data_IF_072333936179
#
_entry.id   IF_072333936179
#
_cell.length_a   1.000
_cell.length_b   1.000
_cell.length_c   1.000
_cell.angle_alpha   90.00
_cell.angle_beta   90.00
_cell.angle_gamma   90.00
#
_symmetry.space_group_name_H-M   'P 1'
#
loop_
_entity.id
_entity.type
_entity.pdbx_description
1 polymer ?
#
# COMPACT_ATOMS: atom_id res chain seq x y z
N UNK A 1 -60.21 -36.40 -35.30
CA UNK A 1 -58.60 -35.53 -35.36
C UNK A 1 -58.17 -36.79 -35.91
N UNK A 2 -57.40 -36.34 -37.18
CA UNK A 2 -56.04 -37.50 -37.51
C UNK A 2 -54.96 -37.30 -36.66
N UNK A 3 -54.68 -38.59 -36.86
CA UNK A 3 -52.96 -39.09 -35.95
C UNK A 3 -51.77 -37.96 -36.57
N UNK A 4 -51.96 -37.37 -37.61
CA UNK A 4 -51.25 -36.43 -38.16
C UNK A 4 -51.03 -35.32 -37.11
N UNK A 5 -52.38 -35.08 -36.91
CA UNK A 5 -52.16 -33.16 -36.09
C UNK A 5 -51.94 -33.78 -34.62
N UNK A 6 -52.47 -35.17 -33.98
CA UNK A 6 -51.27 -35.42 -32.99
C UNK A 6 -50.43 -35.45 -32.86
N UNK A 7 -49.54 -36.31 -33.79
CA UNK A 7 -48.06 -36.31 -33.94
C UNK A 7 -47.46 -35.33 -34.16
N UNK A 8 -47.73 -33.87 -35.38
CA UNK A 8 -47.73 -32.42 -35.32
C UNK A 8 -47.46 -31.52 -33.99
N UNK A 9 -48.61 -31.99 -33.28
CA UNK A 9 -48.26 -31.27 -32.18
C UNK A 9 -47.29 -31.92 -31.14
N UNK A 10 -47.03 -33.62 -30.87
CA UNK A 10 -45.90 -33.72 -29.59
C UNK A 10 -44.44 -33.64 -30.73
N UNK A 11 -44.68 -33.36 -31.66
CA UNK A 11 -43.40 -33.11 -32.43
C UNK A 11 -43.21 -31.25 -31.90
N UNK A 12 -43.94 -30.52 -32.02
CA UNK A 12 -43.27 -29.28 -31.39
C UNK A 12 -43.21 -29.37 -29.61
N UNK A 13 -44.47 -29.82 -29.19
CA UNK A 13 -43.83 -30.12 -27.99
C UNK A 13 -42.43 -30.44 -27.39
N UNK A 14 -42.01 -31.69 -27.92
CA UNK A 14 -40.87 -32.01 -27.67
C UNK A 14 -39.53 -30.88 -28.65
N UNK A 15 -39.52 -30.05 -29.06
CA UNK A 15 -38.65 -29.30 -29.82
C UNK A 15 -39.20 -28.38 -28.49
N UNK A 16 -39.75 -27.81 -28.07
CA UNK A 16 -39.74 -26.73 -27.10
C UNK A 16 -39.58 -27.34 -25.59
N UNK A 17 -39.64 -28.58 -25.64
CA UNK A 17 -39.03 -29.16 -24.46
C UNK A 17 -37.42 -29.44 -24.80
N UNK A 18 -37.32 -29.85 -25.86
CA UNK A 18 -35.39 -29.72 -25.91
C UNK A 18 -34.55 -28.13 -26.15
N UNK A 19 -35.49 -26.92 -26.41
CA UNK A 19 -34.84 -25.32 -26.28
C UNK A 19 -34.84 -25.25 -24.91
N UNK A 20 -35.85 -25.49 -24.01
CA UNK A 20 -35.57 -25.83 -22.25
C UNK A 20 -35.15 -25.48 -21.55
N UNK A 21 -34.47 -27.70 -22.43
CA UNK A 21 -33.70 -28.39 -21.78
C UNK A 21 -32.30 -27.30 -22.05
N UNK A 22 -32.03 -26.80 -23.33
CA UNK A 22 -30.63 -26.20 -23.88
C UNK A 22 -30.35 -25.26 -22.97
N UNK A 23 -31.74 -24.08 -22.74
CA UNK A 23 -31.38 -22.94 -21.93
C UNK A 23 -31.60 -22.92 -20.79
N UNK A 24 -31.66 -24.04 -19.67
CA UNK A 24 -31.65 -24.73 -18.32
C UNK A 24 -29.86 -25.17 -18.56
N UNK A 25 -29.56 -25.84 -19.06
CA UNK A 25 -28.58 -25.96 -19.54
C UNK A 25 -26.99 -24.78 -19.24
N UNK A 26 -27.72 -24.01 -20.39
CA UNK A 26 -26.93 -22.45 -20.52
C UNK A 26 -26.84 -21.77 -19.03
N UNK A 27 -27.90 -21.68 -18.66
CA UNK A 27 -27.73 -20.60 -17.35
C UNK A 27 -27.41 -21.74 -16.06
N UNK A 28 -27.47 -22.59 -16.44
CA UNK A 28 -26.51 -23.44 -14.83
C UNK A 28 -24.75 -23.50 -15.34
N UNK A 29 -25.05 -23.44 -16.91
CA UNK A 29 -23.20 -23.11 -16.93
C UNK A 29 -22.53 -21.88 -16.37
N UNK A 30 -23.49 -20.73 -16.84
CA UNK A 30 -23.04 -19.35 -16.43
C UNK A 30 -23.29 -19.35 -15.15
N UNK A 31 -24.01 -19.50 -14.42
CA UNK A 31 -24.28 -19.61 -12.93
C UNK A 31 -22.93 -20.37 -12.18
N UNK A 32 -22.31 -21.11 -12.17
CA UNK A 32 -21.50 -22.15 -12.39
C UNK A 32 -20.08 -21.42 -12.14
N UNK A 33 -19.98 -20.83 -13.50
CA UNK A 33 -18.92 -19.88 -14.04
C UNK A 33 -18.69 -18.42 -12.98
N UNK A 34 -20.04 -17.62 -12.64
CA UNK A 34 -20.26 -16.85 -12.09
C UNK A 34 -19.97 -16.73 -10.62
N UNK A 35 -20.19 -18.35 -10.23
CA UNK A 35 -20.20 -18.72 -8.75
C UNK A 35 -18.66 -19.15 -8.26
N UNK A 36 -17.80 -19.27 -9.23
CA UNK A 36 -16.36 -19.80 -9.44
C UNK A 36 -15.70 -18.36 -9.33
N UNK A 37 -16.14 -17.32 -10.12
CA UNK A 37 -15.56 -15.67 -10.03
C UNK A 37 -15.43 -15.33 -9.01
N UNK A 38 -16.68 -15.58 -8.15
CA UNK A 38 -16.72 -14.63 -7.05
C UNK A 38 -16.34 -15.59 -5.71
N UNK A 39 -16.13 -16.58 -5.91
CA UNK A 39 -15.32 -17.16 -4.78
C UNK A 39 -13.95 -17.04 -5.17
N UNK A 40 -13.40 -16.65 -6.28
CA UNK A 40 -11.75 -16.59 -6.01
C UNK A 40 -11.57 -15.19 -5.95
N UNK A 41 -12.44 -14.05 -5.52
CA UNK A 41 -12.78 -12.89 -4.93
C UNK A 41 -11.82 -13.03 -3.65
N UNK A 42 -11.26 -12.31 -2.96
CA UNK A 42 -10.70 -12.54 -1.76
C UNK A 42 -11.68 -11.62 -0.62
N UNK A 43 -11.98 -10.16 -1.36
CA UNK A 43 -12.41 -8.96 -0.45
C UNK A 43 -14.42 -9.66 -0.30
N UNK A 44 -14.39 -9.03 0.95
CA UNK A 44 -16.39 -9.06 1.40
C UNK A 44 -17.18 -8.76 0.04
N UNK A 45 -17.97 -9.41 -0.26
CA UNK A 45 -19.46 -8.83 -1.17
C UNK A 45 -20.21 -8.30 0.44
N UNK A 46 -21.05 -7.81 -0.40
CA UNK A 46 -22.18 -7.46 0.59
C UNK A 46 -23.67 -6.81 -0.70
N UNK A 47 -24.70 -7.83 -0.48
CA UNK A 47 -26.12 -6.88 -1.32
C UNK A 47 -26.52 -6.17 -0.24
N UNK A 48 -26.98 -5.08 -0.26
CA UNK A 48 -27.43 -4.06 0.59
C UNK A 48 -28.73 -3.59 -0.32
N UNK A 49 -29.74 -2.96 0.76
CA UNK A 49 -30.90 -1.99 0.11
C UNK A 49 -30.44 -0.66 0.49
N UNK A 50 -31.18 0.16 -0.07
CA UNK A 50 -31.39 1.66 0.42
C UNK A 50 -31.77 1.51 1.89
N UNK A 51 -32.25 0.94 2.72
CA UNK A 51 -32.48 1.19 4.23
C UNK A 51 -31.30 0.33 5.01
N UNK A 52 -30.20 -0.05 4.01
CA UNK A 52 -29.08 -0.35 5.25
C UNK A 52 -29.16 -1.86 5.73
N UNK A 53 -30.31 -3.01 5.26
CA UNK A 53 -30.11 -4.05 5.47
C UNK A 53 -29.23 -4.52 4.55
N UNK A 54 -28.37 -5.80 5.26
CA UNK A 54 -28.24 -6.40 4.49
C UNK A 54 -28.89 -7.72 3.94
N UNK A 55 -29.12 -7.89 2.59
CA UNK A 55 -29.70 -8.67 1.69
C UNK A 55 -28.74 -10.01 1.72
N UNK A 56 -27.50 -10.26 1.04
CA UNK A 56 -26.70 -11.45 0.93
C UNK A 56 -25.40 -10.99 1.37
N UNK A 57 -24.41 -11.62 1.23
CA UNK A 57 -23.42 -11.96 1.51
C UNK A 57 -22.43 -12.84 1.21
N UNK A 58 -21.30 -12.29 0.79
CA UNK A 58 -19.66 -13.42 0.96
C UNK A 58 -18.84 -12.69 1.79
N UNK A 59 -18.64 -13.86 2.26
CA UNK A 59 -17.54 -13.29 3.42
C UNK A 59 -16.13 -13.33 2.71
N UNK A 60 -15.18 -12.60 2.73
CA UNK A 60 -13.44 -12.38 2.42
C UNK A 60 -12.68 -13.17 3.08
N UNK A 61 -11.48 -13.59 2.93
CA UNK A 61 -10.15 -14.20 3.35
C UNK A 61 -9.96 -13.92 4.88
N UNK A 62 -10.14 -14.26 6.14
CA UNK A 62 -9.50 -13.41 6.81
C UNK A 62 -10.33 -12.50 7.29
N UNK A 63 -11.38 -13.83 7.92
CA UNK A 63 -13.09 -12.90 8.91
C UNK A 63 -12.98 -11.95 9.72
N UNK A 64 -12.17 -11.24 9.69
CA UNK A 64 -11.73 -9.99 11.17
C UNK A 64 -13.22 -8.95 11.47
N UNK A 65 -13.59 -8.19 9.79
CA UNK A 65 -14.37 -7.69 10.12
C UNK A 65 -15.86 -8.49 10.07
N UNK A 66 -16.22 -9.54 9.62
CA UNK A 66 -17.13 -10.32 9.78
C UNK A 66 -17.16 -10.78 11.29
N UNK A 67 -16.39 -11.57 11.71
CA UNK A 67 -16.46 -11.89 13.41
C UNK A 67 -16.47 -10.71 14.27
N UNK A 68 -16.30 -9.25 13.84
CA UNK A 68 -17.06 -8.37 14.81
C UNK A 68 -18.45 -7.59 14.95
N UNK A 69 -19.37 -8.91 13.53
CA UNK A 69 -20.87 -8.67 13.50
C UNK A 69 -21.02 -9.89 13.86
N UNK A 70 -21.91 -9.95 14.83
CA UNK A 70 -22.32 -10.41 15.79
C UNK A 70 -23.60 -11.91 15.17
N UNK A 71 -22.93 -12.80 14.35
CA UNK A 71 -23.51 -13.77 13.95
C UNK A 71 -24.83 -13.78 12.96
N UNK A 72 -24.91 -12.95 12.55
CA UNK A 72 -26.14 -12.73 11.51
C UNK A 72 -26.04 -11.20 10.83
N UNK A 73 -25.12 -11.70 9.83
CA UNK A 73 -25.01 -10.64 8.66
C UNK A 73 -26.80 -10.49 7.60
N UNK A 74 -26.32 -11.89 7.32
CA UNK A 74 -27.71 -11.75 6.53
C UNK A 74 -29.19 -11.16 7.15
N UNK A 75 -29.99 -10.31 6.49
CA UNK A 75 -31.46 -9.84 7.27
C UNK A 75 -31.31 -9.04 8.35
N UNK A 76 -29.71 -8.55 9.01
CA UNK A 76 -29.66 -7.44 9.81
C UNK A 76 -29.81 -6.38 8.87
N UNK A 77 -29.82 -5.17 10.19
CA UNK A 77 -29.37 -4.26 9.73
C UNK A 77 -27.87 -3.73 9.92
N UNK A 78 -27.59 -2.77 9.27
CA UNK A 78 -26.11 -1.68 9.31
C UNK A 78 -25.96 -1.56 10.66
N UNK A 79 -27.24 -0.47 11.36
CA UNK A 79 -27.31 -0.18 12.53
C UNK A 79 -27.07 -0.89 13.77
N UNK A 80 -27.25 -2.24 13.60
CA UNK A 80 -27.52 -3.22 14.24
C UNK A 80 -25.84 -3.46 14.77
N UNK A 81 -25.42 -3.18 14.45
CA UNK A 81 -23.57 -3.46 14.47
C UNK A 81 -22.82 -2.72 15.42
N UNK A 82 -23.30 -1.74 15.92
CA UNK A 82 -22.45 -1.02 16.63
C UNK A 82 -21.53 -0.21 16.35
N UNK A 83 -21.44 0.38 15.34
CA UNK A 83 -20.85 1.27 14.19
C UNK A 83 -21.36 2.61 15.00
N UNK A 84 -20.38 3.63 14.75
CA UNK A 84 -20.81 5.19 14.90
C UNK A 84 -21.91 5.44 13.74
N UNK A 85 -22.56 6.80 14.38
CA UNK A 85 -24.10 7.18 13.50
C UNK A 85 -23.02 7.80 12.11
N UNK A 86 -21.74 8.64 12.46
CA UNK A 86 -21.43 8.83 11.31
C UNK A 86 -20.95 8.27 10.29
N UNK A 87 -20.03 7.27 10.80
CA UNK A 87 -19.70 5.63 9.81
C UNK A 87 -20.87 5.53 8.47
N UNK A 88 -22.22 4.69 9.68
CA UNK A 88 -23.01 4.57 8.76
C UNK A 88 -23.53 5.55 7.87
N UNK A 89 -23.89 6.73 8.34
CA UNK A 89 -24.06 7.51 7.52
C UNK A 89 -23.36 7.91 5.88
N UNK A 90 -21.93 7.68 6.19
CA UNK A 90 -21.01 8.00 4.92
C UNK A 90 -21.44 7.15 4.41
N UNK A 91 -21.21 5.45 5.00
CA UNK A 91 -21.70 4.24 4.30
C UNK A 91 -23.16 4.18 3.42
N UNK A 92 -24.05 4.68 4.28
CA UNK A 92 -25.34 4.92 3.25
C UNK A 92 -25.55 5.65 2.05
N UNK A 93 -24.94 6.56 2.43
CA UNK A 93 -24.81 8.09 1.59
C UNK A 93 -23.54 7.24 0.31
N UNK A 94 -22.77 6.52 0.68
CA UNK A 94 -21.84 5.99 -0.48
C UNK A 94 -22.96 5.02 -1.52
N UNK A 95 -23.51 3.87 -0.95
CA UNK A 95 -24.41 3.04 -1.30
C UNK A 95 -25.76 3.81 -2.21
N UNK A 96 -26.04 4.78 -1.30
CA UNK A 96 -27.38 5.79 -1.59
C UNK A 96 -26.55 6.12 -3.43
N UNK A 97 -25.74 7.14 -3.17
CA UNK A 97 -24.88 7.69 -4.52
C UNK A 97 -24.68 6.73 -6.27
N UNK A 98 -24.60 5.49 -5.73
CA UNK A 98 -24.24 4.85 -6.45
C UNK A 98 -25.30 3.98 -6.90
N UNK A 99 -26.71 3.61 -6.19
CA UNK A 99 -28.02 3.10 -6.96
C UNK A 99 -28.47 5.05 -7.74
N UNK A 100 -28.28 5.82 -7.36
CA UNK A 100 -28.80 7.03 -7.89
C UNK A 100 -28.26 6.99 -9.29
N UNK A 101 -26.90 7.36 -9.19
CA UNK A 101 -26.12 7.43 -10.34
C UNK A 101 -26.01 6.50 -11.43
N UNK A 102 -26.04 5.29 -10.96
CA UNK A 102 -25.79 3.99 -11.91
C UNK A 102 -24.49 3.61 -12.06
N UNK A 103 -23.33 4.79 -11.16
CA UNK A 103 -21.84 4.70 -11.62
C UNK A 103 -21.53 3.69 -10.58
N UNK A 104 -20.36 3.28 -10.25
CA UNK A 104 -19.42 3.26 -9.24
C UNK A 104 -18.96 4.39 -8.60
N UNK A 105 -19.41 3.94 -7.26
CA UNK A 105 -18.97 5.06 -5.93
C UNK A 105 -17.91 4.11 -5.32
N UNK A 106 -16.93 4.96 -4.76
CA UNK A 106 -15.62 4.47 -3.85
C UNK A 106 -15.36 4.92 -2.70
N UNK A 107 -15.45 4.14 -1.64
CA UNK A 107 -15.15 5.44 -0.14
C UNK A 107 -14.39 4.56 0.46
N UNK A 108 -12.78 5.29 1.00
CA UNK A 108 -11.94 4.80 1.73
C UNK A 108 -12.28 5.02 3.37
N UNK A 109 -12.34 3.89 4.29
CA UNK A 109 -12.07 4.70 5.48
C UNK A 109 -10.91 3.57 6.46
N UNK A 110 -11.43 3.84 7.95
CA UNK A 110 -10.38 3.02 8.86
C UNK A 110 -11.28 2.69 10.00
N UNK A 111 -10.81 1.85 10.19
CA UNK A 111 -11.82 1.15 11.53
C UNK A 111 -10.50 0.86 12.84
N UNK A 112 -11.00 1.46 13.31
CA UNK A 112 -9.92 0.98 15.03
C UNK A 112 -11.07 -0.03 15.62
N UNK A 113 -10.04 -1.61 15.67
CA UNK A 113 -11.16 -2.21 16.87
C UNK A 113 -11.18 -2.14 17.89
N UNK A 114 -11.32 -3.37 18.94
CA UNK A 114 -11.51 -2.81 20.36
C UNK A 114 -9.96 -3.42 21.06
N UNK A 115 -9.37 -4.16 20.27
CA UNK A 115 -7.84 -4.10 20.90
C UNK A 115 -7.13 -3.22 20.36
N UNK A 116 -7.64 -2.06 19.63
CA UNK A 116 -6.47 -0.79 19.30
C UNK A 116 -5.93 -0.93 17.75
N UNK A 117 -6.18 -2.70 16.96
CA UNK A 117 -5.76 -2.60 15.59
C UNK A 117 -6.55 -1.81 14.85
N UNK A 118 -5.94 -0.59 14.13
CA UNK A 118 -6.27 0.20 12.80
C UNK A 118 -5.73 -0.84 11.31
N UNK A 119 -7.39 -0.61 11.34
CA UNK A 119 -6.85 -0.95 9.89
C UNK A 119 -7.89 -0.42 8.73
N UNK A 120 -7.62 0.04 7.19
CA UNK A 120 -7.85 0.24 6.30
C UNK A 120 -8.63 -0.35 5.37
N UNK A 121 -9.99 -0.05 4.91
CA UNK A 121 -10.56 -0.25 4.21
C UNK A 121 -11.42 0.78 2.94
N UNK A 122 -11.27 -0.73 1.73
CA UNK A 122 -11.84 0.71 0.87
C UNK A 122 -13.21 -0.52 0.19
N UNK A 123 -14.21 0.30 0.55
CA UNK A 123 -15.78 -0.05 -0.25
C UNK A 123 -15.85 0.45 -1.56
N UNK A 124 -16.75 -0.27 -2.64
CA UNK A 124 -16.75 0.38 -3.84
C UNK A 124 -18.15 -0.25 -3.30
N UNK A 125 -19.15 0.65 -4.31
CA UNK A 125 -20.89 0.11 -4.46
C UNK A 125 -20.77 0.32 -5.60
N UNK A 126 -21.50 -0.64 -6.15
CA UNK A 126 -22.49 -0.68 -7.79
C UNK A 126 -23.84 -0.52 -7.81
N UNK A 127 -24.70 -0.18 -7.87
CA UNK A 127 -26.09 -0.56 -8.52
C UNK A 127 -26.37 -1.87 -9.26
N UNK A 128 -26.89 -2.43 -8.50
CA UNK A 128 -27.76 -4.14 -8.75
C UNK A 128 -28.81 -3.78 -9.46
N UNK A 129 -29.60 -2.87 -9.04
CA UNK A 129 -30.99 -2.50 -9.16
C UNK A 129 -31.37 -1.13 -8.45
N UNK A 130 -32.72 -0.35 -8.43
CA UNK A 130 -33.15 0.79 -8.05
C UNK A 130 -33.17 0.76 -6.47
N UNK A 131 -33.15 -0.45 -6.23
CA UNK A 131 -33.29 -0.44 -4.40
C UNK A 131 -32.19 -1.27 -3.95
N UNK A 132 -30.96 -2.06 -4.85
CA UNK A 132 -29.98 -3.07 -3.81
C UNK A 132 -28.93 -2.27 -4.89
N UNK A 133 -27.81 -2.18 -4.12
CA UNK A 133 -25.86 -1.94 -4.45
C UNK A 133 -25.30 -3.62 -3.95
N UNK A 134 -24.64 -3.74 -4.92
CA UNK A 134 -23.72 -4.82 -4.37
C UNK A 134 -22.38 -3.52 -3.90
N UNK A 135 -22.02 -4.30 -2.90
CA UNK A 135 -20.90 -3.49 -2.26
C UNK A 135 -19.89 -4.40 -2.01
N UNK A 136 -18.25 -4.16 -2.48
CA UNK A 136 -17.28 -4.93 -2.04
C UNK A 136 -16.54 -4.21 -1.04
N UNK A 137 -15.86 -4.33 -0.54
CA UNK A 137 -15.27 -4.22 0.98
C UNK A 137 -13.65 -4.87 0.78
N UNK A 138 -12.54 -4.48 0.47
CA UNK A 138 -11.36 -4.98 0.45
C UNK A 138 -10.63 -4.25 1.96
N UNK A 139 -9.70 -4.89 2.41
CA UNK A 139 -9.07 -4.74 3.32
C UNK A 139 -7.11 -4.48 2.43
N UNK A 140 -6.98 -3.05 2.36
CA UNK A 140 -5.60 -2.62 2.29
C UNK A 140 -4.88 -2.75 3.47
N UNK A 141 -5.02 -2.56 4.82
CA UNK A 141 -3.79 -2.23 5.91
C UNK A 141 -2.84 -2.95 5.33
N UNK A 142 -2.47 -4.17 4.89
CA UNK A 142 -1.20 -4.00 4.85
C UNK A 142 0.15 -3.31 3.67
N UNK A 143 -1.15 -3.17 2.62
CA UNK A 143 -0.57 -2.40 1.75
C UNK A 143 0.11 -0.85 2.05
N UNK A 144 -0.76 -0.20 3.33
CA UNK A 144 -0.73 1.35 3.33
C UNK A 144 0.69 1.11 4.75
N UNK A 145 0.66 -0.08 5.36
CA UNK A 145 1.80 -0.32 6.50
C UNK A 145 3.02 -0.41 6.02
N UNK A 146 3.48 -1.24 4.82
CA UNK A 146 4.27 -1.41 3.84
C UNK A 146 4.63 -0.36 3.09
N UNK A 147 3.72 1.13 2.80
CA UNK A 147 4.02 1.92 1.76
C UNK A 147 4.64 2.88 3.51
N UNK A 148 4.01 3.14 4.15
CA UNK A 148 4.49 4.02 5.70
C UNK A 148 5.88 3.40 5.95
N UNK A 149 6.39 2.07 5.98
CA UNK A 149 7.02 2.14 6.00
C UNK A 149 8.19 1.79 5.59
N UNK A 150 8.21 2.01 4.36
CA UNK A 150 9.11 2.63 2.84
C UNK A 150 9.70 3.96 2.85
N UNK A 151 8.32 4.58 3.03
CA UNK A 151 8.70 6.16 3.44
C UNK A 151 9.14 6.35 4.35
N UNK A 152 9.34 6.02 5.93
CA UNK A 152 9.92 5.65 7.17
C UNK A 152 11.68 5.35 6.59
N UNK A 153 11.79 4.52 5.82
CA UNK A 153 13.03 4.09 5.80
C UNK A 153 13.63 4.83 4.59
N UNK A 154 13.14 5.19 3.42
CA UNK A 154 13.65 6.27 2.83
C UNK A 154 14.02 7.70 3.11
N UNK A 155 12.94 8.30 3.92
CA UNK A 155 13.51 9.45 4.94
C UNK A 155 14.55 9.14 6.05
N UNK A 156 14.51 7.87 6.42
CA UNK A 156 16.04 7.66 7.37
C UNK A 156 17.50 7.79 6.16
N UNK A 157 16.84 6.95 5.28
CA UNK A 157 18.27 7.15 4.23
C UNK A 157 18.85 8.30 3.89
N UNK A 158 17.61 8.75 3.04
CA UNK A 158 18.13 10.91 2.83
C UNK A 158 18.37 11.30 4.21
N UNK A 159 18.08 11.42 5.23
CA UNK A 159 18.78 12.03 6.20
C UNK A 159 20.16 11.47 6.66
N UNK A 160 20.86 10.26 6.67
CA UNK A 160 22.01 9.43 6.99
C UNK A 160 23.07 10.25 5.30
N UNK A 161 22.09 10.05 4.39
CA UNK A 161 23.05 10.59 2.93
C UNK A 161 23.43 12.25 3.48
N UNK A 162 22.31 13.02 3.66
CA UNK A 162 22.86 14.34 3.57
C UNK A 162 24.01 14.59 5.26
N UNK A 163 24.06 14.01 5.79
CA UNK A 163 24.87 13.73 7.27
C UNK A 163 25.96 13.53 6.32
N UNK A 164 26.49 12.23 5.80
CA UNK A 164 27.51 11.69 5.15
C UNK A 164 28.29 12.82 4.10
N UNK A 165 27.15 13.41 3.35
CA UNK A 165 28.04 14.87 2.46
C UNK A 165 28.12 15.96 2.90
N UNK A 166 27.83 16.10 4.17
CA UNK A 166 28.56 17.38 5.27
C UNK A 166 29.68 16.83 6.23
N UNK A 167 29.52 15.57 6.02
CA UNK A 167 31.10 14.82 7.14
C UNK A 167 31.89 15.29 5.88
N UNK A 168 31.57 14.57 4.77
CA UNK A 168 33.10 14.18 3.72
C UNK A 168 33.50 15.85 3.14
N UNK A 169 32.34 17.01 3.57
CA UNK A 169 33.20 18.48 2.72
C UNK A 169 33.67 18.96 3.69
N UNK A 170 33.34 18.23 5.45
CA UNK A 170 33.67 19.03 6.38
C UNK A 170 35.18 18.45 6.44
N UNK A 171 35.71 17.10 6.37
CA UNK A 171 36.78 16.41 6.00
C UNK A 171 37.67 16.75 4.79
N UNK A 172 36.95 16.70 3.81
CA UNK A 172 38.16 17.69 2.78
C UNK A 172 38.22 19.23 2.78
N UNK A 173 37.44 19.85 3.46
CA UNK A 173 38.07 21.20 4.12
C UNK A 173 39.20 20.92 4.63
N UNK A 174 39.07 20.70 6.22
CA UNK A 174 40.00 20.61 6.85
C UNK A 174 41.54 19.53 6.51
N UNK A 175 41.24 18.30 5.53
CA UNK A 175 42.48 17.95 4.98
C UNK A 175 43.19 18.80 4.16
N UNK A 176 42.52 20.01 3.19
CA UNK A 176 43.05 20.81 2.03
C UNK A 176 44.14 22.07 2.59
N UNK A 177 43.49 22.49 4.17
CA UNK A 177 44.70 23.36 4.59
C UNK A 177 46.15 22.79 5.21
N UNK A 178 45.99 21.78 5.84
CA UNK A 178 47.75 20.88 5.56
C UNK A 178 48.41 20.45 4.45
N UNK A 179 47.56 19.74 3.71
CA UNK A 179 47.70 19.39 2.47
C UNK A 179 48.31 20.41 1.53
N UNK A 180 47.91 21.69 1.35
CA UNK A 180 48.02 23.11 0.58
C UNK A 180 49.30 23.70 1.23
N UNK A 181 49.88 23.61 2.75
CA UNK A 181 50.48 24.12 3.44
C UNK A 181 52.12 23.28 3.15
N UNK A 182 51.85 21.88 3.54
CA UNK A 182 52.86 20.67 2.96
C UNK A 182 53.23 21.13 1.62
N UNK A 183 52.38 21.09 0.53
CA UNK A 183 52.76 21.77 -0.77
C UNK A 183 53.51 22.80 -1.09
N UNK A 184 53.30 23.44 -0.15
CA UNK A 184 53.60 25.06 -0.86
C UNK A 184 55.00 25.05 0.42
N UNK A 185 55.64 24.35 1.29
CA UNK A 185 56.53 24.31 1.89
C UNK A 185 57.56 23.18 1.31
N UNK A 186 57.29 22.15 1.06
CA UNK A 186 57.32 21.55 0.24
C UNK A 186 58.40 21.90 -1.42
N UNK A 187 57.59 22.89 -1.68
CA UNK A 187 58.09 23.44 -3.36
C UNK A 187 59.53 24.11 -3.20
N UNK A 188 58.49 25.29 -2.03
CA UNK A 188 60.24 26.24 -1.65
C UNK A 188 61.60 25.20 -1.51
N UNK A 189 61.34 24.16 -0.50
CA UNK A 189 62.57 23.44 -0.44
C UNK A 189 63.13 22.96 -1.24
N UNK A 190 62.45 22.07 -2.00
CA UNK A 190 62.78 21.70 -3.85
C UNK A 190 63.21 22.55 -4.49
N UNK A 191 62.95 23.99 -4.60
CA UNK A 191 63.11 25.11 -5.84
C UNK A 191 64.59 26.02 -5.18
N UNK A 192 64.54 25.20 -3.84
CA UNK A 192 66.12 26.28 -3.75
C UNK A 192 65.90 27.69 -2.83
N UNK A 193 64.36 28.29 -2.69
CA UNK A 193 63.97 29.33 -2.12
C UNK A 193 64.19 30.03 -1.08
N UNK A 194 64.56 28.89 0.03
CA UNK A 194 64.83 28.42 1.48
C UNK A 194 66.77 29.11 1.83
N UNK A 195 66.53 29.70 2.62
CA UNK A 195 68.21 30.15 2.92
C UNK A 195 68.35 28.91 4.36
N UNK A 196 69.85 28.75 4.47
CA UNK A 196 70.20 27.58 5.34
C UNK A 196 69.93 27.65 6.93
N UNK A 197 69.39 29.41 7.19
CA UNK A 197 68.90 29.80 8.87
C UNK A 197 67.23 29.58 8.70
N UNK A 198 66.92 29.13 7.49
CA UNK A 198 65.24 28.97 7.35
C UNK A 198 64.99 28.00 7.28
N UNK A 199 66.09 26.96 7.16
CA UNK A 199 65.76 25.65 6.96
C UNK A 199 65.04 24.61 7.99
N UNK A 200 65.41 24.85 9.35
CA UNK A 200 64.61 24.44 10.24
C UNK A 200 63.46 24.68 10.70
N UNK A 201 63.61 26.32 10.31
CA UNK A 201 62.16 26.81 10.70
C UNK A 201 60.80 25.93 9.81
N UNK A 202 61.53 25.44 8.29
CA UNK A 202 60.19 25.18 7.77
C UNK A 202 60.19 23.71 7.93
N UNK A 203 61.14 22.54 7.86
CA UNK A 203 61.29 21.61 8.74
C UNK A 203 60.31 21.47 9.37
N UNK A 204 60.35 22.23 11.05
CA UNK A 204 58.94 22.17 11.87
C UNK A 204 58.35 22.92 11.45
N UNK A 205 57.56 23.45 10.31
CA UNK A 205 56.59 23.60 10.38
C UNK A 205 55.74 22.89 9.31
N UNK A 206 56.67 21.82 8.46
CA UNK A 206 56.35 20.23 7.92
C UNK A 206 55.80 19.35 9.22
N UNK A 207 56.52 19.23 9.52
CA UNK A 207 56.14 18.45 11.10
C UNK A 207 54.78 18.62 11.51
N UNK A 208 54.59 19.99 11.90
CA UNK A 208 53.71 20.36 12.35
C UNK A 208 52.36 19.81 11.18
N UNK A 209 52.53 20.12 10.39
CA UNK A 209 51.55 20.16 9.11
C UNK A 209 50.91 18.32 9.06
N UNK A 210 51.78 17.71 9.03
CA UNK A 210 51.97 16.26 8.89
C UNK A 210 51.37 15.65 10.16
N UNK A 211 51.67 15.90 11.58
CA UNK A 211 51.05 15.55 12.67
C UNK A 211 49.38 15.75 12.73
N UNK A 212 49.15 17.20 12.12
CA UNK A 212 47.61 17.59 12.30
C UNK A 212 46.96 16.79 11.14
N UNK A 213 47.68 16.35 9.85
CA UNK A 213 46.65 15.41 9.12
C UNK A 213 46.33 14.07 9.35
N UNK A 214 48.07 13.51 10.52
CA UNK A 214 47.69 12.39 11.48
C UNK A 214 46.37 11.98 12.09
N UNK A 215 46.21 13.57 12.65
CA UNK A 215 44.75 13.45 14.21
C UNK A 215 43.53 13.49 12.77
N UNK A 216 43.92 14.33 11.87
CA UNK A 216 42.33 14.23 11.05
C UNK A 216 42.38 12.89 10.53
N UNK A 217 42.84 12.29 10.18
CA UNK A 217 42.75 10.69 9.57
C UNK A 217 42.74 9.45 10.74
N UNK A 218 43.15 9.64 12.16
CA UNK A 218 42.78 9.27 13.52
C UNK A 218 41.59 9.36 13.56
N UNK A 219 40.85 10.87 13.78
CA UNK A 219 39.80 10.98 14.19
C UNK A 219 38.71 10.67 13.23
N UNK A 220 39.02 10.20 11.80
CA UNK A 220 37.96 9.22 10.93
C UNK A 220 38.15 7.99 11.24
N UNK A 221 39.17 7.56 11.42
CA UNK A 221 39.18 6.17 11.63
C UNK A 221 38.47 5.43 12.97
N UNK A 222 38.66 6.19 13.67
CA UNK A 222 37.87 6.23 14.92
C UNK A 222 36.22 6.25 14.23
N UNK A 223 35.82 7.09 13.75
CA UNK A 223 34.43 7.18 13.44
C UNK A 223 33.81 6.08 12.44
N UNK A 224 34.49 5.27 11.59
CA UNK A 224 34.62 4.85 11.00
C UNK A 224 34.41 2.94 12.17
N UNK A 225 35.08 2.90 12.96
CA UNK A 225 35.16 2.01 13.51
C UNK A 225 34.37 1.61 14.81
N UNK A 226 33.31 2.41 14.71
CA UNK A 226 31.72 2.69 15.71
C UNK A 226 30.83 2.18 15.22
N UNK A 227 31.11 1.81 13.62
CA UNK A 227 29.72 1.30 12.95
C UNK A 227 29.68 -0.57 12.91
N UNK A 228 30.95 -0.93 13.62
CA UNK A 228 30.88 -2.41 13.86
C UNK A 228 30.42 -2.96 14.87
#
# INVERSE_FOLDING_TARGET
MSDKAYIAQLEAENEALKKRVAELSLLQHVEAKINQIVRSIPDIIFIMDTDGNYIDFKAGDGEVFITSIKGHVKGSNIREHGFENSFIDAIMHHINTAIETGEMHTYKYELTFPNGEIRFYESRAVRLNQQLALRIVRDFTNLEQHQQALLQTQHALLHAHEKLKEYAFMVSHNLRSPITNILGISHLVKEGLITQDEQHFYVQQLAIQCDKLNEISTAMARILATYD
#
